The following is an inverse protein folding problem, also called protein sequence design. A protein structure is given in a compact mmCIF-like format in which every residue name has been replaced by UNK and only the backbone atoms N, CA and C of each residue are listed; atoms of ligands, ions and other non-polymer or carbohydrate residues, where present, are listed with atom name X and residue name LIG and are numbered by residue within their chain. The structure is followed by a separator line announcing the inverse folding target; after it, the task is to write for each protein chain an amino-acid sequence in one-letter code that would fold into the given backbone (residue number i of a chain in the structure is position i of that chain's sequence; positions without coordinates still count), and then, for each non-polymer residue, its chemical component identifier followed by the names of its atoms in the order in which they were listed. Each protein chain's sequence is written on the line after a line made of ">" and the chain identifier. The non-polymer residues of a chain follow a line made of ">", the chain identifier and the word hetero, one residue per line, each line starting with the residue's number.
data_IF_951503559616
#
_entry.id   IF_951503559616
#
_cell.length_a   1.000
_cell.length_b   1.000
_cell.length_c   1.000
_cell.angle_alpha   90.00
_cell.angle_beta   90.00
_cell.angle_gamma   90.00
#
_symmetry.space_group_name_H-M   'P 1'
#
loop_
_entity.id
_entity.type
_entity.pdbx_description
1 polymer ?
#
# COMPACT_ATOMS: atom_id res chain seq x y z
N UNK A 1 1.48 10.23 27.04
CA UNK A 1 0.49 9.22 26.29
C UNK A 1 1.43 8.83 24.95
N UNK A 2 2.55 8.48 25.18
CA UNK A 2 3.59 8.65 23.46
C UNK A 2 3.39 6.80 22.89
N UNK A 3 3.76 5.86 23.94
CA UNK A 3 4.04 4.63 23.21
C UNK A 3 2.87 4.05 22.96
N UNK A 4 1.87 4.11 23.02
CA UNK A 4 0.54 3.24 22.77
C UNK A 4 0.27 3.89 21.36
N UNK A 5 0.92 5.34 20.90
CA UNK A 5 0.23 5.72 19.94
C UNK A 5 0.94 5.15 18.54
N UNK A 6 2.36 5.03 18.41
CA UNK A 6 3.54 4.48 17.84
C UNK A 6 3.43 2.97 17.36
N UNK A 7 2.76 2.58 18.67
CA UNK A 7 2.24 0.92 18.38
C UNK A 7 1.05 0.77 17.17
N UNK A 8 0.11 1.89 17.22
CA UNK A 8 -0.71 1.63 16.69
C UNK A 8 -0.78 2.31 14.85
N UNK A 9 0.30 3.54 15.13
CA UNK A 9 0.47 3.82 14.02
C UNK A 9 1.38 2.67 12.57
N UNK A 10 2.10 1.98 13.34
CA UNK A 10 3.19 1.40 12.70
C UNK A 10 2.39 0.02 12.44
N UNK A 11 1.36 -0.14 13.47
CA UNK A 11 0.49 -1.34 12.71
C UNK A 11 -0.43 -0.97 11.66
N UNK A 12 -1.18 0.00 11.70
CA UNK A 12 -2.03 0.36 10.33
C UNK A 12 -0.99 0.51 9.29
N UNK A 13 0.42 1.12 9.46
CA UNK A 13 1.31 1.23 8.29
C UNK A 13 1.58 -0.20 7.64
N UNK A 14 1.73 -0.99 8.90
CA UNK A 14 1.83 -2.49 8.03
C UNK A 14 1.20 -3.35 7.68
N UNK A 15 -0.35 -2.93 8.01
CA UNK A 15 -1.41 -3.63 7.55
C UNK A 15 -1.05 -3.09 5.91
N UNK A 16 -1.31 -1.46 5.85
CA UNK A 16 -1.87 -0.94 4.58
C UNK A 16 -0.30 -1.55 3.19
N UNK A 17 0.80 -0.73 4.24
CA UNK A 17 1.74 -2.06 3.19
C UNK A 17 1.69 -3.19 2.15
N UNK A 18 1.09 -4.32 3.61
CA UNK A 18 0.70 -5.84 3.67
C UNK A 18 0.19 -5.69 2.71
N UNK A 19 -1.45 -5.06 2.57
CA UNK A 19 -1.98 -4.74 1.64
C UNK A 19 -2.07 -4.74 0.18
N UNK A 20 -1.37 -3.58 0.40
CA UNK A 20 -0.80 -3.05 -1.01
C UNK A 20 0.40 -3.73 -1.75
N UNK A 21 0.76 -4.38 -1.18
CA UNK A 21 2.12 -5.70 -1.68
C UNK A 21 1.32 -6.44 -2.25
N UNK A 22 0.22 -7.25 -1.51
CA UNK A 22 -0.32 -8.14 -2.18
C UNK A 22 -1.24 -7.66 -3.39
N UNK A 23 -2.11 -6.65 -3.15
CA UNK A 23 -2.41 -6.22 -4.56
C UNK A 23 -1.41 -6.39 -5.94
N UNK A 24 -0.57 -5.61 -5.52
CA UNK A 24 0.86 -5.66 -6.70
C UNK A 24 0.99 -7.13 -7.14
N UNK A 25 1.21 -7.92 -6.07
CA UNK A 25 1.58 -9.20 -6.35
C UNK A 25 0.30 -10.21 -6.77
N UNK A 26 -0.27 -9.84 -6.99
CA UNK A 26 -1.81 -10.59 -7.09
C UNK A 26 -1.48 -9.72 -8.91
N UNK A 27 -1.52 -8.34 -9.42
CA UNK A 27 -1.91 -7.81 -10.65
C UNK A 27 -0.31 -8.50 -11.69
N UNK A 28 0.61 -8.49 -10.74
CA UNK A 28 1.84 -9.29 -11.55
C UNK A 28 1.51 -10.39 -11.87
N UNK A 29 1.46 -11.51 -10.96
CA UNK A 29 0.69 -12.84 -10.50
C UNK A 29 -0.42 -13.33 -12.59
N UNK A 30 -1.49 -12.41 -12.07
CA UNK A 30 -2.43 -12.77 -12.96
C UNK A 30 -2.83 -11.43 -14.36
N UNK A 31 -2.10 -10.37 -13.97
CA UNK A 31 -2.35 -9.19 -14.86
C UNK A 31 -3.60 -8.85 -14.60
N UNK A 32 -4.23 -8.48 -16.24
CA UNK A 32 -5.63 -7.65 -16.11
C UNK A 32 -6.65 -8.46 -15.48
N UNK A 33 -6.53 -10.02 -15.22
CA UNK A 33 -7.56 -10.83 -14.44
C UNK A 33 -7.88 -10.35 -12.69
N UNK A 34 -6.52 -10.07 -12.36
CA UNK A 34 -6.13 -9.36 -10.72
C UNK A 34 -7.39 -8.68 -10.69
N UNK A 35 -7.91 -7.55 -11.96
CA UNK A 35 -9.07 -6.78 -11.49
C UNK A 35 -9.87 -7.18 -11.14
N UNK A 36 -10.45 -8.23 -11.79
CA UNK A 36 -11.66 -8.91 -11.44
C UNK A 36 -11.93 -9.48 -10.11
N UNK A 37 -10.75 -9.97 -9.18
CA UNK A 37 -10.64 -10.52 -8.33
C UNK A 37 -10.52 -8.91 -6.90
N UNK A 38 -9.56 -8.17 -7.43
CA UNK A 38 -9.47 -6.62 -6.87
C UNK A 38 -10.94 -5.78 -6.32
N UNK A 39 -11.57 -5.95 -7.66
CA UNK A 39 -12.36 -4.84 -8.06
C UNK A 39 -13.62 -5.75 -8.62
N UNK A 40 -14.57 -6.42 -8.08
CA UNK A 40 -15.66 -7.53 -8.51
C UNK A 40 -16.64 -6.09 -8.79
N UNK A 41 -17.04 -6.52 -10.61
CA UNK A 41 -18.23 -5.83 -11.00
C UNK A 41 -18.12 -4.43 -11.21
N UNK A 42 -16.84 -3.84 -11.27
CA UNK A 42 -17.17 -2.62 -12.43
C UNK A 42 -16.56 -3.64 -13.85
N UNK A 43 -16.52 -2.52 -14.71
CA UNK A 43 -16.31 -2.60 -15.83
C UNK A 43 -15.13 -1.84 -16.12
N UNK A 44 -13.97 -2.72 -15.35
CA UNK A 44 -12.47 -2.10 -15.63
C UNK A 44 -12.17 -2.39 -17.29
N UNK A 45 -11.42 -1.00 -18.34
CA UNK A 45 -10.24 -1.12 -19.19
C UNK A 45 -8.88 -1.33 -18.66
N UNK A 46 -8.04 -2.22 -19.84
CA UNK A 46 -7.27 -2.65 -19.38
C UNK A 46 -6.05 -0.92 -19.01
N UNK A 47 -6.23 0.08 -19.02
CA UNK A 47 -5.82 1.43 -18.46
C UNK A 47 -5.74 1.14 -16.80
N UNK A 48 -6.47 0.92 -16.47
CA UNK A 48 -6.66 0.31 -14.78
C UNK A 48 -5.42 0.09 -14.40
N UNK A 49 -5.32 -1.40 -15.20
CA UNK A 49 -4.40 -2.45 -14.59
C UNK A 49 -2.92 -1.63 -14.92
N UNK A 50 -2.52 -1.24 -15.97
CA UNK A 50 -1.58 -0.16 -15.97
C UNK A 50 -1.18 0.88 -15.04
N UNK A 51 -2.31 1.58 -14.54
CA UNK A 51 -2.13 2.77 -13.89
C UNK A 51 -1.97 2.18 -12.58
N UNK A 52 -2.33 1.17 -12.10
CA UNK A 52 -2.15 0.00 -11.04
C UNK A 52 -0.89 -0.18 -10.23
N UNK A 53 -0.05 -0.85 -11.57
CA UNK A 53 1.33 -1.27 -11.54
C UNK A 53 2.40 0.15 -11.74
N UNK A 54 1.73 1.16 -12.09
CA UNK A 54 2.78 2.64 -12.13
C UNK A 54 2.42 3.27 -10.46
N UNK A 55 1.26 2.93 -10.16
CA UNK A 55 0.55 4.06 -8.62
C UNK A 55 0.69 3.22 -7.59
N UNK A 56 0.99 1.80 -7.01
CA UNK A 56 1.28 1.12 -6.37
C UNK A 56 2.47 0.72 -5.85
N UNK A 57 3.64 0.54 -6.09
CA UNK A 57 5.19 0.82 -6.25
C UNK A 57 5.28 2.21 -5.05
N UNK A 58 4.95 3.44 -6.07
CA UNK A 58 4.77 4.64 -5.44
C UNK A 58 4.34 4.83 -4.51
N UNK A 59 2.71 4.38 -4.01
CA UNK A 59 2.25 4.14 -2.88
C UNK A 59 3.04 3.65 -1.62
N UNK A 60 3.65 2.42 -1.89
CA UNK A 60 4.58 1.58 -0.95
C UNK A 60 5.63 2.34 -0.60
N UNK A 61 6.35 2.90 -1.82
CA UNK A 61 7.25 3.78 -1.32
C UNK A 61 7.43 5.26 -0.36
N UNK A 62 6.23 6.00 -0.91
CA UNK A 62 5.58 6.98 0.01
C UNK A 62 5.32 6.99 1.22
N UNK A 63 4.28 5.51 1.26
CA UNK A 63 3.82 5.27 2.68
C UNK A 63 5.28 4.67 4.28
N UNK A 64 6.33 4.14 3.42
CA UNK A 64 7.56 3.89 3.90
C UNK A 64 8.15 5.09 4.17
N UNK A 65 8.65 6.26 3.53
CA UNK A 65 9.24 7.36 3.37
C UNK A 65 8.41 7.92 4.69
N UNK A 66 6.82 8.09 4.58
CA UNK A 66 5.86 9.30 5.75
C UNK A 66 6.53 8.17 6.87
N UNK A 67 6.40 6.63 7.27
CA UNK A 67 6.72 6.16 8.46
C UNK A 67 7.81 6.15 9.03
N UNK A 68 9.31 6.44 8.03
CA UNK A 68 10.32 6.61 8.61
C UNK A 68 10.51 7.89 9.32
N UNK A 69 9.84 9.09 8.47
CA UNK A 69 10.32 10.43 8.77
C UNK A 69 9.22 10.52 10.51
N UNK A 70 8.01 9.81 10.28
CA UNK A 70 7.44 9.35 11.81
C UNK A 70 8.04 9.05 12.68
N UNK A 71 8.94 8.26 12.68
CA UNK A 71 9.47 7.40 13.56
C UNK A 71 10.65 8.10 13.87
N UNK A 72 11.65 8.99 12.70
CA UNK A 72 12.82 9.97 13.39
C UNK A 72 12.27 10.90 14.19
N UNK A 73 11.06 11.63 13.90
CA UNK A 73 11.03 12.84 14.06
C UNK A 73 9.85 12.90 16.15
N UNK A 74 10.05 11.07 15.84
CA UNK A 74 9.53 10.79 17.41
C UNK A 74 10.70 10.02 18.05
N UNK A 75 11.99 9.87 17.73
CA UNK A 75 12.88 9.74 18.30
C UNK A 75 13.46 10.76 18.39
N UNK A 76 13.79 11.89 17.76
CA UNK A 76 14.37 13.42 18.26
C UNK A 76 13.65 14.45 19.38
N UNK A 77 13.62 13.16 20.75
CA UNK A 77 12.96 13.48 22.24
C UNK A 77 13.41 13.23 22.94
#
# INVERSE_FOLDING_TARGET
>A
MGRQHYGLLVGKSKSIFRATKERLNLLNERGVEALNILYPGLNYGGMLYYQLLESLPKEISAESLNLREYILKSMEI
#
